data_IF_796891774021
#
_entry.id   IF_796891774021
#
_cell.length_a   1.000
_cell.length_b   1.000
_cell.length_c   1.000
_cell.angle_alpha   90.00
_cell.angle_beta   90.00
_cell.angle_gamma   90.00
#
_symmetry.space_group_name_H-M   'P 1'
#
loop_
_entity.id
_entity.type
_entity.pdbx_description
1 polymer ?
#
# COMPACT_ATOMS: atom_id res chain seq x y z
N UNK A 1 7.76 5.11 9.28
CA UNK A 1 8.06 4.39 9.82
C UNK A 1 9.00 4.48 10.98
N UNK A 2 8.35 4.18 12.24
CA UNK A 2 9.44 4.52 13.39
C UNK A 2 11.00 4.01 13.44
N UNK A 3 11.54 5.19 13.24
CA UNK A 3 13.14 4.80 13.04
C UNK A 3 13.77 4.24 14.25
N UNK A 4 13.20 3.98 15.69
CA UNK A 4 13.43 3.63 17.13
C UNK A 4 13.02 1.93 16.69
N UNK A 5 12.16 1.30 15.93
CA UNK A 5 12.60 0.16 15.35
C UNK A 5 13.38 -0.65 13.55
N UNK A 6 14.26 0.32 13.34
CA UNK A 6 15.06 0.24 12.75
C UNK A 6 16.28 0.75 13.22
N UNK A 7 16.96 -0.71 13.82
CA UNK A 7 18.29 -0.27 14.48
C UNK A 7 19.60 0.51 13.49
N UNK A 8 19.25 0.93 12.64
CA UNK A 8 20.81 1.70 12.64
C UNK A 8 21.05 0.66 11.10
N UNK A 9 21.00 -0.29 11.29
CA UNK A 9 21.23 -1.37 9.79
C UNK A 9 20.64 -1.57 8.91
N UNK A 10 19.43 -0.26 8.32
CA UNK A 10 18.72 -0.37 7.26
C UNK A 10 20.14 0.08 6.17
N UNK A 11 20.71 -0.88 5.63
CA UNK A 11 21.63 -1.19 4.19
C UNK A 11 20.53 -1.14 3.58
N UNK A 12 20.40 0.08 2.49
CA UNK A 12 20.02 0.26 1.52
C UNK A 12 20.66 -0.61 0.16
N UNK A 13 19.77 -1.28 -0.80
CA UNK A 13 20.52 -2.08 -1.73
C UNK A 13 21.31 -1.68 -2.61
N UNK A 14 23.05 -2.29 -2.86
CA UNK A 14 23.74 -1.32 -3.78
C UNK A 14 23.14 -1.62 -5.52
N UNK A 15 23.27 0.15 -5.71
CA UNK A 15 22.08 -0.51 -6.85
C UNK A 15 21.97 -0.93 -8.24
N UNK A 16 23.47 -1.96 -8.19
CA UNK A 16 23.25 -2.84 -8.85
C UNK A 16 22.31 -4.69 -8.86
N UNK A 17 22.04 -4.20 -7.39
CA UNK A 17 21.20 -5.37 -6.99
C UNK A 17 19.83 -5.01 -7.50
N UNK A 18 19.50 -3.95 -7.45
CA UNK A 18 17.78 -3.42 -8.27
C UNK A 18 17.85 -3.92 -9.54
N UNK A 19 16.57 -3.85 -9.66
CA UNK A 19 16.08 -3.82 -10.82
C UNK A 19 15.39 -2.69 -11.73
N UNK A 20 16.61 -2.64 -12.88
CA UNK A 20 16.12 -1.43 -14.05
C UNK A 20 14.63 -0.96 -13.93
N UNK A 21 14.36 0.30 -15.16
CA UNK A 21 12.77 0.41 -14.94
C UNK A 21 12.57 -0.46 -16.18
N UNK A 22 13.44 -0.79 -17.34
CA UNK A 22 13.07 -2.04 -18.46
C UNK A 22 13.23 -3.25 -18.26
N UNK A 23 13.55 -3.57 -16.90
CA UNK A 23 13.51 -4.80 -15.96
C UNK A 23 11.96 -5.12 -15.58
N UNK A 24 11.76 -3.91 -14.95
CA UNK A 24 10.59 -3.93 -14.27
C UNK A 24 9.21 -3.85 -15.72
N UNK A 25 9.79 -3.33 -16.45
CA UNK A 25 8.46 -3.32 -17.80
C UNK A 25 8.70 -5.10 -18.07
N UNK A 26 9.67 -5.69 -18.54
CA UNK A 26 9.64 -7.00 -19.30
C UNK A 26 8.71 -7.82 -18.11
N UNK A 27 8.69 -7.96 -16.64
CA UNK A 27 8.02 -8.70 -16.35
C UNK A 27 6.62 -8.55 -16.16
N UNK A 28 6.23 -6.89 -16.16
CA UNK A 28 4.87 -6.39 -16.85
C UNK A 28 4.74 -6.89 -17.66
N UNK A 29 5.22 -6.88 -18.64
CA UNK A 29 5.01 -7.48 -20.37
C UNK A 29 4.22 -8.77 -20.22
N UNK A 30 5.59 -9.63 -19.46
CA UNK A 30 5.09 -11.27 -19.34
C UNK A 30 4.25 -11.71 -19.07
N UNK A 31 2.86 -10.76 -17.87
CA UNK A 31 1.83 -10.91 -17.31
C UNK A 31 0.63 -10.40 -17.71
N UNK A 32 0.74 -9.33 -18.38
CA UNK A 32 -0.27 -8.62 -19.10
C UNK A 32 -1.14 -9.95 -19.70
N UNK A 33 -0.75 -10.41 -20.27
CA UNK A 33 -2.07 -12.02 -20.72
C UNK A 33 -2.90 -12.52 -19.58
N UNK A 34 -2.09 -13.12 -18.71
CA UNK A 34 -2.42 -13.43 -17.53
C UNK A 34 -4.21 -12.50 -17.32
N UNK A 35 -3.90 -11.29 -17.69
CA UNK A 35 -5.15 -10.53 -16.92
C UNK A 35 -4.75 -9.30 -15.91
N UNK A 36 -3.66 -8.93 -15.95
CA UNK A 36 -3.08 -7.79 -15.21
C UNK A 36 -3.72 -6.61 -15.63
N UNK A 37 -4.92 -6.52 -14.55
CA UNK A 37 -5.85 -4.92 -14.20
C UNK A 37 -5.04 -3.68 -13.79
N UNK A 38 -4.14 -3.87 -13.01
CA UNK A 38 -3.82 -3.07 -11.89
C UNK A 38 -2.50 -2.67 -11.57
N UNK A 39 -1.40 -1.99 -11.54
CA UNK A 39 -0.32 -1.89 -10.89
C UNK A 39 -0.31 -0.97 -9.62
N UNK A 40 0.30 -1.14 -8.67
CA UNK A 40 0.68 -0.25 -7.81
C UNK A 40 2.11 -0.62 -7.66
N UNK A 41 2.74 1.04 -7.76
CA UNK A 41 4.07 1.75 -7.30
C UNK A 41 3.75 1.46 -5.78
N UNK A 42 5.03 1.47 -4.96
CA UNK A 42 5.30 1.69 -3.96
C UNK A 42 6.90 0.90 -3.36
N UNK A 43 6.97 0.83 -1.88
CA UNK A 43 8.14 0.57 -1.78
C UNK A 43 8.47 1.15 -0.47
N UNK A 44 9.87 1.19 0.24
CA UNK A 44 9.53 2.40 1.19
C UNK A 44 9.35 3.88 0.98
N UNK A 45 9.60 4.74 0.14
CA UNK A 45 8.70 5.77 -0.55
C UNK A 45 9.30 6.03 -1.99
N UNK A 46 8.28 5.61 -3.05
CA UNK A 46 8.58 5.58 -4.30
C UNK A 46 8.82 6.28 -4.65
N UNK A 47 8.56 7.86 -4.10
CA UNK A 47 9.20 9.29 -4.95
C UNK A 47 10.58 9.67 -4.74
N UNK A 48 11.33 8.69 -3.99
CA UNK A 48 12.75 9.07 -3.72
C UNK A 48 13.54 7.99 -5.00
N UNK A 49 12.87 7.43 -5.41
CA UNK A 49 13.26 6.62 -6.23
C UNK A 49 13.37 7.50 -7.72
N UNK A 50 14.72 8.00 -8.25
CA UNK A 50 15.08 8.79 -9.26
C UNK A 50 14.70 8.37 -10.71
N UNK A 51 13.74 9.15 -11.57
CA UNK A 51 12.85 9.21 -12.30
C UNK A 51 11.91 7.90 -12.49
N UNK A 52 10.77 8.16 -11.56
CA UNK A 52 9.84 7.54 -11.39
C UNK A 52 8.99 7.57 -12.23
N UNK A 53 8.97 8.55 -12.65
CA UNK A 53 8.08 9.34 -14.05
C UNK A 53 8.41 8.46 -15.37
N UNK A 54 9.37 8.22 -15.58
CA UNK A 54 10.33 6.80 -16.68
C UNK A 54 9.28 6.15 -17.04
N UNK A 55 9.53 5.18 -15.31
CA UNK A 55 8.53 3.81 -15.21
C UNK A 55 7.77 4.20 -15.30
N UNK A 56 6.48 4.86 -14.95
CA UNK A 56 5.61 5.31 -14.74
C UNK A 56 5.22 4.95 -16.72
N UNK A 57 5.69 6.09 -17.44
CA UNK A 57 5.13 6.16 -19.15
C UNK A 57 5.73 4.89 -19.58
N UNK A 58 6.74 4.04 -19.24
CA UNK A 58 7.50 2.93 -20.01
C UNK A 58 6.07 1.75 -19.20
N UNK A 59 5.26 1.53 -18.21
CA UNK A 59 4.09 1.05 -17.80
C UNK A 59 3.15 1.23 -18.69
N UNK A 60 2.56 2.50 -18.73
CA UNK A 60 1.40 3.63 -19.62
C UNK A 60 1.54 2.79 -21.47
N UNK A 61 2.97 2.88 -21.73
CA UNK A 61 3.14 2.48 -23.13
C UNK A 61 2.68 0.77 -23.22
N UNK A 62 3.23 0.17 -22.17
CA UNK A 62 3.02 -1.04 -22.50
C UNK A 62 1.38 -1.76 -22.43
N UNK A 63 0.44 -0.46 -22.00
CA UNK A 63 -1.12 -0.59 -22.04
C UNK A 63 -1.99 0.48 -21.39
N UNK A 64 -2.61 1.15 -22.12
CA UNK A 64 -3.48 2.21 -21.63
C UNK A 64 -4.51 1.67 -20.74
N UNK A 65 -5.20 0.25 -20.20
CA UNK A 65 -6.33 -0.34 -20.16
C UNK A 65 -5.19 -0.41 -18.58
N UNK A 66 -4.29 -0.41 -18.43
CA UNK A 66 -4.09 -0.73 -16.87
C UNK A 66 -4.19 0.34 -15.87
N UNK A 67 -4.58 -0.05 -14.94
CA UNK A 67 -5.06 1.34 -13.70
C UNK A 67 -3.70 1.26 -12.74
N UNK A 68 -2.34 2.38 -13.24
CA UNK A 68 -1.37 2.68 -12.56
C UNK A 68 -1.35 3.28 -11.41
N UNK A 69 -1.44 3.10 -10.04
CA UNK A 69 -1.48 3.34 -8.97
C UNK A 69 -0.20 3.43 -7.80
N UNK A 70 0.02 4.63 -7.05
CA UNK A 70 1.04 4.97 -6.43
C UNK A 70 0.17 4.72 -4.96
N UNK A 71 1.59 4.25 -3.82
CA UNK A 71 1.41 4.78 -2.69
C UNK A 71 2.97 5.64 -2.11
N UNK A 72 2.45 6.50 -1.77
CA UNK A 72 3.20 7.51 -0.94
C UNK A 72 3.00 8.05 0.42
N UNK A 73 3.93 8.39 1.09
CA UNK A 73 3.50 9.17 2.67
C UNK A 73 3.27 10.85 2.13
N UNK A 74 3.01 11.26 0.50
CA UNK A 74 2.94 12.16 0.85
C UNK A 74 3.53 13.48 0.60
N UNK A 75 5.02 13.63 1.23
CA UNK A 75 5.50 14.65 1.55
C UNK A 75 6.32 15.15 0.26
N UNK A 76 6.39 14.14 -0.94
CA UNK A 76 7.14 15.28 -1.82
C UNK A 76 5.91 14.85 -2.73
N UNK A 77 4.33 14.61 -2.49
CA UNK A 77 3.97 14.26 -3.75
C UNK A 77 3.05 16.09 -4.53
N UNK A 78 3.02 17.25 -4.05
CA UNK A 78 2.98 18.50 -4.32
C UNK A 78 3.72 18.88 -5.64
N UNK A 79 4.92 18.56 -5.12
CA UNK A 79 5.68 18.65 -6.52
C UNK A 79 6.05 17.94 -7.54
N UNK A 80 5.44 16.88 -7.48
CA UNK A 80 5.63 15.50 -8.19
C UNK A 80 4.33 15.56 -8.89
N UNK A 81 3.14 16.16 -8.30
CA UNK A 81 1.44 15.69 -8.79
C UNK A 81 1.33 15.68 -10.57
N UNK A 82 1.75 16.60 -11.30
CA UNK A 82 2.04 17.42 -12.68
C UNK A 82 2.84 16.22 -13.18
N UNK A 83 4.01 15.72 -13.01
CA UNK A 83 4.74 15.26 -13.86
C UNK A 83 4.42 13.68 -13.79
N UNK A 84 3.55 13.06 -12.35
CA UNK A 84 3.05 11.94 -12.14
C UNK A 84 1.78 11.87 -13.43
N UNK A 85 0.86 12.72 -13.60
CA UNK A 85 0.33 12.50 -13.71
C UNK A 85 0.27 12.73 -15.40
N UNK A 86 0.82 13.59 -15.90
CA UNK A 86 1.66 13.48 -17.10
C UNK A 86 2.45 12.38 -17.82
N UNK A 87 2.69 11.34 -17.33
CA UNK A 87 3.44 10.30 -17.39
C UNK A 87 2.16 9.25 -17.48
N UNK A 88 0.96 9.23 -17.12
CA UNK A 88 -0.19 8.86 -17.27
C UNK A 88 -0.32 7.90 -16.04
N UNK A 89 -0.21 7.91 -14.58
CA UNK A 89 -0.46 7.51 -13.40
C UNK A 89 -1.72 7.96 -13.01
N UNK A 90 -2.29 6.93 -13.02
CA UNK A 90 -4.29 7.24 -12.00
C UNK A 90 -4.48 7.58 -11.46
N UNK A 91 -3.84 7.18 -10.61
CA UNK A 91 -4.15 7.40 -9.18
C UNK A 91 -3.04 7.27 -7.68
N UNK A 92 -3.13 8.02 -6.62
CA UNK A 92 -2.71 7.99 -5.53
C UNK A 92 -2.67 7.38 -4.38
N UNK A 93 -2.76 6.70 -3.66
CA UNK A 93 -2.79 6.28 -2.30
C UNK A 93 -1.98 7.05 -1.44
N UNK A 94 -2.23 8.07 -0.64
CA UNK A 94 -1.58 8.61 0.46
C UNK A 94 -2.23 8.57 1.63
N UNK A 95 -0.69 8.28 2.64
CA UNK A 95 -0.46 7.77 3.84
C UNK A 95 -0.74 8.22 4.84
N UNK A 96 -1.25 9.03 5.45
CA UNK A 96 -1.37 9.67 7.12
C UNK A 96 -2.01 9.23 8.03
N UNK A 97 -1.39 8.97 9.29
CA UNK A 97 -2.16 8.77 10.23
C UNK A 97 -2.59 9.59 11.61
N UNK A 98 -2.18 11.19 11.26
CA UNK A 98 -2.39 12.05 12.32
C UNK A 98 -2.95 13.42 11.53
N UNK A 99 -3.78 14.07 11.89
CA UNK A 99 -3.47 15.76 11.57
C UNK A 99 -3.24 16.82 13.28
N UNK A 100 -2.63 15.95 14.10
CA UNK A 100 -2.40 16.30 15.18
C UNK A 100 -0.70 16.07 14.75
N UNK A 101 0.30 17.38 14.97
CA UNK A 101 1.14 17.21 14.37
C UNK A 101 2.29 16.48 15.47
N UNK A 102 2.00 16.34 17.05
CA UNK A 102 2.75 15.56 17.65
C UNK A 102 2.29 14.00 17.70
N UNK A 103 1.39 13.60 17.55
CA UNK A 103 1.11 11.95 17.06
C UNK A 103 1.56 11.91 15.40
N UNK A 104 1.24 12.60 14.68
CA UNK A 104 1.93 12.49 12.79
C UNK A 104 3.58 12.27 13.45
N UNK A 105 3.78 12.73 14.48
CA UNK A 105 5.27 12.83 14.51
C UNK A 105 5.87 11.50 14.69
N UNK A 106 4.97 11.25 15.88
CA UNK A 106 5.49 9.70 16.47
C UNK A 106 4.86 8.64 15.75
N UNK A 107 3.95 8.70 14.16
CA UNK A 107 3.69 7.64 13.65
C UNK A 107 4.50 7.57 12.28
N UNK A 108 5.11 8.71 12.01
CA UNK A 108 6.16 8.91 10.69
C UNK A 108 7.05 9.00 10.92
N UNK A 109 7.67 8.91 12.55
CA UNK A 109 9.18 9.24 12.51
C UNK A 109 9.91 10.31 12.02
N UNK A 110 9.23 11.35 11.71
CA UNK A 110 10.01 12.56 10.90
C UNK A 110 9.40 13.85 11.70
N UNK A 111 10.45 14.73 11.74
CA UNK A 111 10.29 16.27 11.82
C UNK A 111 10.52 17.03 10.61
N UNK A 112 10.90 16.72 9.80
CA UNK A 112 11.36 17.11 8.31
C UNK A 112 9.40 17.42 7.74
N UNK A 113 8.60 16.83 7.98
CA UNK A 113 7.20 16.92 7.47
C UNK A 113 6.27 17.18 8.48
N UNK A 114 5.10 18.22 7.98
CA UNK A 114 3.71 18.51 8.68
C UNK A 114 2.58 17.75 8.18
N UNK A 115 1.49 17.10 8.65
CA UNK A 115 0.32 16.93 8.21
C UNK A 115 -0.20 18.02 6.84
N UNK A 116 0.32 19.19 7.10
CA UNK A 116 -0.16 20.21 6.21
C UNK A 116 0.86 20.04 5.15
N UNK A 117 1.96 19.78 4.99
CA UNK A 117 2.61 19.04 3.87
C UNK A 117 1.91 18.16 2.63
N UNK A 118 1.25 17.31 4.04
CA UNK A 118 1.01 15.85 3.34
C UNK A 118 -0.75 16.12 2.53
N UNK A 119 -1.75 17.27 3.01
CA UNK A 119 -2.80 17.45 2.50
C UNK A 119 -2.38 18.36 1.44
N UNK A 120 -1.52 19.64 1.79
CA UNK A 120 -1.62 20.23 0.13
C UNK A 120 -0.67 18.97 -1.10
N UNK A 121 0.23 18.29 -1.13
CA UNK A 121 0.14 17.38 -1.59
C UNK A 121 -0.92 16.43 -2.42
N UNK A 122 -2.27 16.17 -1.23
CA UNK A 122 -3.16 15.44 -1.45
C UNK A 122 -4.27 16.74 -2.57
N UNK A 123 -4.27 17.86 -2.24
CA UNK A 123 -4.92 18.88 -2.70
C UNK A 123 -4.33 19.13 -4.12
N UNK A 124 -3.40 19.17 -4.72
CA UNK A 124 -2.20 19.34 -5.53
C UNK A 124 -2.68 17.72 -7.07
N UNK A 125 -2.85 17.20 -6.14
CA UNK A 125 -3.14 15.49 -6.58
C UNK A 125 -4.52 15.71 -7.45
N UNK A 126 -5.49 16.25 -6.80
CA UNK A 126 -6.78 16.80 -7.28
C UNK A 126 -6.70 17.64 -7.88
N UNK A 127 -6.12 18.41 -7.67
CA UNK A 127 -6.51 19.73 -8.89
C UNK A 127 -5.35 19.42 -10.54
N UNK A 128 -4.71 18.32 -10.43
CA UNK A 128 -4.09 18.12 -11.61
C UNK A 128 -4.95 16.60 -12.30
N UNK A 129 -6.28 16.42 -11.19
CA UNK A 129 -7.05 15.13 -12.33
C UNK A 129 -6.42 13.87 -11.90
N UNK A 130 -5.53 13.44 -10.57
CA UNK A 130 -5.24 12.02 -10.24
C UNK A 130 -6.25 11.82 -9.45
N UNK A 131 -7.06 10.52 -9.24
CA UNK A 131 -7.85 9.83 -8.20
C UNK A 131 -6.81 9.56 -7.10
N UNK A 132 -7.53 10.08 -6.03
CA UNK A 132 -6.97 10.32 -4.60
C UNK A 132 -7.50 9.70 -3.73
N UNK A 133 -7.00 9.20 -3.07
CA UNK A 133 -7.69 8.03 -1.75
C UNK A 133 -6.60 8.16 -0.27
N UNK A 134 -7.02 8.09 0.88
CA UNK A 134 -5.97 8.02 2.06
C UNK A 134 -6.37 6.67 2.66
N UNK A 135 -5.37 6.45 3.45
CA UNK A 135 -5.09 5.54 4.18
C UNK A 135 -4.32 6.33 5.72
N UNK A 136 -4.95 5.56 6.68
CA UNK A 136 -4.85 5.55 7.72
C UNK A 136 -4.49 3.83 8.82
N UNK A 137 -3.19 3.85 9.14
CA UNK A 137 -3.41 2.82 9.89
C UNK A 137 -3.71 3.01 11.81
N UNK A 138 -4.39 2.35 12.05
CA UNK A 138 -5.33 2.77 13.81
C UNK A 138 -4.26 2.01 14.87
N UNK A 139 -3.72 2.41 15.38
CA UNK A 139 -2.42 1.82 16.76
C UNK A 139 -3.62 2.59 17.87
N UNK A 140 -3.95 1.60 19.18
CA UNK A 140 -4.69 1.84 19.97
C UNK A 140 -3.46 2.64 20.94
N UNK A 141 -3.94 3.92 21.65
CA UNK A 141 -2.96 4.09 22.75
C UNK A 141 -2.19 5.17 21.94
N UNK A 142 -2.00 5.33 20.81
CA UNK A 142 -1.58 6.62 19.90
C UNK A 142 -1.79 7.14 18.90
N UNK A 143 -3.00 6.45 18.06
CA UNK A 143 -3.40 7.45 17.50
C UNK A 143 -5.31 7.64 16.90
N UNK A 144 -5.82 6.47 17.87
CA UNK A 144 -7.38 6.52 17.89
C UNK A 144 -8.46 7.34 18.07
N UNK A 145 -7.78 8.56 18.61
CA UNK A 145 -8.53 9.82 18.73
C UNK A 145 -8.11 10.68 17.85
N UNK A 146 -7.33 10.46 16.62
CA UNK A 146 -7.48 10.88 14.96
C UNK A 146 -8.36 10.23 14.05
N UNK A 147 -8.88 9.39 14.74
CA UNK A 147 -10.24 8.78 13.98
C UNK A 147 -11.13 10.26 12.91
N UNK A 148 -11.56 10.64 14.06
CA UNK A 148 -12.58 11.53 13.75
C UNK A 148 -12.48 12.69 13.09
N UNK A 149 -11.18 13.77 13.63
CA UNK A 149 -10.38 14.46 13.29
C UNK A 149 -10.23 14.43 11.76
N UNK A 150 -9.46 12.75 11.32
CA UNK A 150 -9.18 12.71 9.86
C UNK A 150 -10.28 12.82 9.23
N UNK A 151 -11.37 11.81 9.41
CA UNK A 151 -13.14 11.77 8.78
C UNK A 151 -13.20 13.24 8.30
N UNK A 152 -13.51 14.27 9.27
CA UNK A 152 -13.77 15.34 9.33
C UNK A 152 -13.17 15.95 8.40
N UNK A 153 -11.73 15.86 8.18
CA UNK A 153 -11.42 16.76 7.56
C UNK A 153 -10.71 16.21 5.95
N UNK A 154 -10.78 14.34 6.01
CA UNK A 154 -11.26 14.14 4.39
C UNK A 154 -12.47 14.20 3.97
N UNK A 155 -13.32 13.98 4.91
CA UNK A 155 -15.36 14.23 4.25
C UNK A 155 -15.17 16.20 3.41
N UNK A 156 -14.71 16.64 4.14
CA UNK A 156 -14.48 17.98 4.07
C UNK A 156 -13.73 17.75 2.44
N UNK A 157 -13.07 17.83 2.47
CA UNK A 157 -11.96 17.30 0.87
C UNK A 157 -12.58 16.60 -0.09
N UNK A 158 -13.68 15.83 0.19
CA UNK A 158 -14.09 14.92 -0.60
C UNK A 158 -13.17 13.88 -1.12
N UNK A 159 -12.32 13.03 -0.33
CA UNK A 159 -11.05 12.26 -0.65
C UNK A 159 -11.87 10.95 -0.02
N UNK A 160 -11.69 9.71 -0.60
CA UNK A 160 -12.12 8.99 0.24
C UNK A 160 -11.55 8.43 1.46
N UNK A 161 -11.53 8.10 2.42
CA UNK A 161 -10.51 7.87 3.83
C UNK A 161 -10.67 6.12 4.01
N UNK A 162 -9.21 5.04 4.54
CA UNK A 162 -9.37 4.13 4.76
C UNK A 162 -8.58 4.27 5.45
N UNK A 163 -9.65 3.16 6.90
CA UNK A 163 -8.60 2.78 7.70
C UNK A 163 -8.38 1.37 7.71
N UNK A 164 -7.09 1.27 8.61
CA UNK A 164 -6.15 -0.01 8.20
C UNK A 164 -6.07 -0.47 10.00
N UNK A 165 -6.54 -1.64 10.33
CA UNK A 165 -6.16 -2.52 11.58
C UNK A 165 -4.48 -2.60 11.75
N UNK A 166 -4.16 -2.07 12.85
CA UNK A 166 -2.62 -2.10 12.75
C UNK A 166 -2.17 -3.98 13.11
N UNK A 167 -1.17 -3.90 11.78
CA UNK A 167 -1.02 -5.27 11.76
C UNK A 167 0.36 -5.66 11.64
N UNK A 168 0.75 -7.35 12.01
CA UNK A 168 1.98 -7.87 12.30
C UNK A 168 3.16 -8.10 10.92
N UNK A 169 3.11 -6.83 10.06
CA UNK A 169 3.76 -6.93 8.72
C UNK A 169 5.04 -6.53 9.43
N UNK A 170 6.18 -7.58 8.56
CA UNK A 170 8.05 -7.13 9.31
C UNK A 170 8.02 -7.84 10.22
N UNK A 171 9.06 -7.43 10.67
CA UNK A 171 9.94 -8.01 11.86
C UNK A 171 10.30 -6.82 13.09
N UNK A 172 10.10 -5.57 12.52
CA UNK A 172 10.35 -4.47 13.17
C UNK A 172 9.08 -3.18 13.65
N UNK A 173 8.26 -3.71 13.63
CA UNK A 173 6.92 -2.84 14.29
C UNK A 173 6.69 -3.07 15.74
N UNK A 174 7.31 -4.21 16.58
CA UNK A 174 6.78 -4.29 17.76
C UNK A 174 5.47 -4.52 17.80
N UNK A 175 5.26 -5.40 16.74
CA UNK A 175 3.14 -5.89 16.68
C UNK A 175 2.53 -6.28 17.97
N UNK A 176 1.73 -5.69 18.81
CA UNK A 176 0.74 -6.63 19.86
C UNK A 176 -0.59 -6.79 19.36
N UNK A 177 -1.16 -7.62 19.51
CA UNK A 177 -2.72 -7.70 19.15
C UNK A 177 -3.66 -6.63 20.39
N UNK A 178 -3.05 -6.45 21.50
CA UNK A 178 -3.88 -5.65 22.21
C UNK A 178 -3.74 -3.80 21.57
N UNK A 179 -3.07 -3.92 20.47
CA UNK A 179 -2.52 -2.63 20.01
C UNK A 179 -3.13 -2.47 19.07
N UNK A 180 -4.07 -3.38 18.82
CA UNK A 180 -4.97 -3.25 17.38
C UNK A 180 -6.48 -2.92 17.95
N UNK A 181 -7.04 -1.92 17.16
CA UNK A 181 -8.10 -1.01 17.36
C UNK A 181 -9.29 -1.50 15.86
N UNK A 182 -9.85 -2.70 16.10
CA UNK A 182 -10.74 -3.53 15.01
C UNK A 182 -11.59 -2.62 14.20
N UNK A 183 -11.66 -3.05 13.00
CA UNK A 183 -12.67 -2.17 12.14
C UNK A 183 -13.78 -1.70 12.71
N UNK A 184 -14.69 -3.04 13.41
CA UNK A 184 -15.77 -2.51 14.31
C UNK A 184 -15.99 -1.39 15.51
N UNK A 185 -14.63 -1.25 16.04
CA UNK A 185 -14.34 -0.18 17.15
C UNK A 185 -14.52 0.86 16.77
N UNK A 186 -13.56 1.07 14.80
CA UNK A 186 -13.58 1.81 14.10
C UNK A 186 -14.84 2.35 13.49
N UNK A 187 -16.01 2.07 13.60
CA UNK A 187 -17.15 2.37 12.69
C UNK A 187 -17.84 2.44 13.83
N UNK A 188 -17.81 1.84 15.06
CA UNK A 188 -18.56 2.39 16.11
C UNK A 188 -18.56 3.75 16.52
N UNK A 189 -17.16 3.89 16.87
CA UNK A 189 -17.05 5.46 16.81
C UNK A 189 -16.88 6.52 15.70
N UNK A 190 -17.15 6.70 14.30
CA UNK A 190 -17.58 7.07 13.53
C UNK A 190 -19.25 7.12 13.82
N UNK A 191 -19.99 6.22 13.58
CA UNK A 191 -21.43 5.97 13.72
C UNK A 191 -21.95 6.83 15.41
N UNK A 192 -21.09 6.89 16.33
CA UNK A 192 -21.55 7.62 17.36
C UNK A 192 -21.66 9.30 16.90
N UNK A 193 -20.89 9.70 16.36
CA UNK A 193 -20.70 11.26 15.69
C UNK A 193 -21.44 11.56 14.61
N UNK A 194 -21.36 10.53 13.34
CA UNK A 194 -21.97 10.39 12.12
C UNK A 194 -23.15 10.03 11.83
N UNK A 195 -23.48 9.14 12.87
CA UNK A 195 -24.78 8.13 12.53
C UNK A 195 -24.49 7.09 11.67
N UNK A 196 -25.56 6.29 11.71
CA UNK A 196 -25.35 4.73 10.93
C UNK A 196 -24.14 4.64 9.46
N UNK A 197 -23.47 4.18 9.69
CA UNK A 197 -23.22 3.47 8.64
C UNK A 197 -23.68 2.71 7.03
N UNK A 198 -23.84 3.14 6.15
CA UNK A 198 -24.17 1.75 5.20
C UNK A 198 -23.32 0.67 4.61
N UNK A 199 -23.42 -0.53 4.65
CA UNK A 199 -22.34 -1.18 3.90
C UNK A 199 -22.19 -1.07 2.11
N UNK A 200 -20.95 -1.20 1.62
CA UNK A 200 -21.28 -0.61 0.30
C UNK A 200 -20.66 -2.16 -0.04
N UNK A 201 -21.80 -2.74 -1.56
CA UNK A 201 -21.01 -3.98 -1.83
C UNK A 201 -19.92 -4.05 -2.54
N UNK A 202 -18.76 -4.90 -2.46
CA UNK A 202 -17.66 -4.82 -3.12
C UNK A 202 -17.76 -4.73 -4.32
N UNK A 203 -16.58 -3.89 -5.18
CA UNK A 203 -16.70 -3.69 -6.65
C UNK A 203 -16.48 -4.56 -7.31
N UNK A 204 -14.94 -5.46 -6.81
CA UNK A 204 -14.79 -6.04 -7.28
C UNK A 204 -14.33 -7.29 -6.61
N UNK A 205 -14.29 -8.46 -6.62
CA UNK A 205 -13.27 -9.63 -6.39
C UNK A 205 -11.70 -9.28 -6.21
N UNK A 206 -11.43 -9.82 -4.42
CA UNK A 206 -10.25 -9.22 -3.71
C UNK A 206 -9.83 -7.97 -3.81
N UNK A 207 -11.00 -7.10 -3.24
CA UNK A 207 -11.17 -5.94 -3.09
C UNK A 207 -11.01 -6.25 -1.11
N UNK A 208 -10.08 -5.51 -0.84
CA UNK A 208 -9.28 -5.65 0.68
C UNK A 208 -10.27 -4.74 1.48
N UNK A 209 -10.99 -3.60 0.83
CA UNK A 209 -11.58 -2.59 2.41
C UNK A 209 -12.95 -2.92 2.21
N UNK A 210 -13.78 -3.17 3.19
CA UNK A 210 -15.39 -3.11 3.51
C UNK A 210 -15.63 -1.95 3.34
N UNK A 211 -16.21 -1.50 2.58
CA UNK A 211 -16.59 0.16 2.05
C UNK A 211 -17.69 0.28 2.93
N UNK A 212 -17.65 1.71 3.17
CA UNK A 212 -19.07 2.27 3.87
C UNK A 212 -19.23 3.56 3.26
N UNK A 213 -20.97 4.23 3.68
CA UNK A 213 -21.38 5.19 3.48
C UNK A 213 -21.92 5.79 4.41
N UNK A 214 -21.64 7.55 4.76
CA UNK A 214 -22.27 8.16 5.83
C UNK A 214 -23.82 8.86 5.43
N UNK A 215 -24.34 8.93 5.62
CA UNK A 215 -25.45 9.55 5.60
C UNK A 215 -25.70 10.25 4.01
N UNK A 216 -24.65 11.25 3.87
CA UNK A 216 -24.51 12.46 2.46
C UNK A 216 -23.79 11.77 1.37
N UNK A 217 -23.82 10.18 1.33
CA UNK A 217 -22.97 9.18 0.35
C UNK A 217 -21.79 9.63 0.23
N UNK A 218 -20.66 10.05 1.58
CA UNK A 218 -19.20 10.35 1.74
C UNK A 218 -18.82 8.80 1.69
N UNK A 219 -17.51 8.41 1.03
CA UNK A 219 -16.93 6.69 1.10
C UNK A 219 -16.28 6.74 2.21
N UNK A 220 -15.91 6.05 3.14
CA UNK A 220 -14.98 5.53 3.94
C UNK A 220 -14.74 4.05 3.86
N UNK A 221 -13.57 3.19 4.26
CA UNK A 221 -12.86 2.33 4.45
C UNK A 221 -12.55 1.58 5.25
N UNK A 222 -12.70 0.44 5.57
CA UNK A 222 -12.15 -0.45 6.72
C UNK A 222 -10.99 -1.60 6.34
N UNK A 223 -10.08 -1.71 6.41
CA UNK A 223 -9.34 -2.94 6.43
C UNK A 223 -9.00 -3.59 7.36
N UNK A 224 -9.53 -4.74 7.46
CA UNK A 224 -9.46 -5.97 8.72
C UNK A 224 -8.75 -6.61 8.87
N UNK A 225 -7.63 -7.09 8.56
CA UNK A 225 -6.38 -7.80 7.93
C UNK A 225 -6.44 -8.79 9.20
N UNK A 226 -6.61 -8.28 10.30
CA UNK A 226 -6.41 -8.85 11.76
C UNK A 226 -7.76 -9.33 12.23
N UNK A 227 -8.85 -8.71 12.36
CA UNK A 227 -10.11 -9.79 13.21
C UNK A 227 -11.51 -10.05 11.93
N UNK A 228 -11.07 -9.98 11.00
CA UNK A 228 -12.14 -10.36 9.86
C UNK A 228 -10.99 -10.82 8.57
N UNK A 229 -9.90 -11.35 8.41
CA UNK A 229 -8.95 -11.78 7.45
C UNK A 229 -9.61 -11.77 5.70
N UNK A 230 -9.28 -12.15 4.72
CA UNK A 230 -10.01 -12.10 3.56
C UNK A 230 -8.91 -13.11 2.75
N UNK A 231 -8.08 -14.16 2.89
CA UNK A 231 -6.87 -14.43 2.44
C UNK A 231 -7.46 -15.03 1.13
N UNK A 232 -8.77 -15.69 1.30
CA UNK A 232 -9.17 -16.58 0.10
C UNK A 232 -9.47 -16.38 -0.93
N UNK A 233 -9.82 -14.98 -1.21
CA UNK A 233 -10.05 -13.95 -2.46
C UNK A 233 -8.55 -13.36 -2.54
N UNK A 234 -7.81 -13.28 -2.10
CA UNK A 234 -6.45 -12.28 -2.64
C UNK A 234 -6.09 -12.60 -3.92
N UNK A 235 -5.94 -11.65 -4.57
CA UNK A 235 -5.54 -11.67 -6.13
C UNK A 235 -4.04 -10.74 -6.25
N UNK A 236 -3.57 -10.74 -5.23
CA UNK A 236 -1.96 -9.66 -5.05
C UNK A 236 -0.90 -10.51 -4.92
N UNK A 237 0.36 -10.05 -6.14
CA UNK A 237 1.56 -10.29 -6.03
C UNK A 237 2.17 -8.90 -5.73
N UNK A 238 3.72 -9.11 -5.38
CA UNK A 238 4.22 -8.31 -5.57
C UNK A 238 5.69 -8.55 -6.38
N UNK A 239 6.24 -7.80 -6.97
CA UNK A 239 8.04 -7.73 -7.50
C UNK A 239 8.66 -6.50 -6.17
N UNK A 240 9.23 -7.50 -5.56
CA UNK A 240 10.40 -6.21 -4.93
C UNK A 240 11.55 -5.57 -5.89
N UNK A 241 11.84 -4.88 -5.26
CA UNK A 241 12.89 -3.63 -6.22
C UNK A 241 14.52 -4.74 -6.62
N UNK A 242 14.91 -5.93 -5.92
CA UNK A 242 15.39 -6.50 -5.97
C UNK A 242 15.10 -7.50 -7.27
N UNK A 243 13.77 -8.20 -7.34
CA UNK A 243 13.28 -9.04 -8.65
C UNK A 243 12.60 -10.14 -7.53
N UNK A 244 12.31 -10.19 -6.79
CA UNK A 244 12.21 -11.52 -5.66
C UNK A 244 10.67 -11.00 -6.10
N UNK A 245 9.67 -12.20 -6.42
CA UNK A 245 8.41 -12.30 -6.42
C UNK A 245 7.67 -13.14 -5.18
N UNK A 246 6.52 -12.44 -4.62
CA UNK A 246 5.99 -13.11 -3.33
C UNK A 246 4.66 -12.68 -3.93
N UNK A 247 3.75 -13.96 -3.59
CA UNK A 247 2.71 -14.08 -3.36
C UNK A 247 1.65 -13.59 -2.01
N UNK A 248 2.24 -13.43 -0.74
CA UNK A 248 1.76 -12.92 0.42
C UNK A 248 2.66 -11.67 1.12
N UNK A 249 2.09 -10.71 1.05
CA UNK A 249 2.81 -9.69 2.40
C UNK A 249 3.54 -9.89 3.93
N UNK A 250 2.89 -11.03 3.97
CA UNK A 250 3.72 -11.91 5.16
C UNK A 250 4.62 -12.72 4.66
N UNK A 251 4.69 -12.93 3.43
CA UNK A 251 6.39 -13.97 3.15
C UNK A 251 7.28 -13.84 3.81
N UNK A 252 7.95 -15.23 3.87
CA UNK A 252 9.21 -14.94 4.29
C UNK A 252 10.15 -15.13 3.73
N UNK A 253 9.82 -15.65 2.35
CA UNK A 253 11.01 -15.80 1.19
C UNK A 253 10.42 -15.34 -0.34
N UNK A 254 11.14 -14.85 -1.08
CA UNK A 254 10.31 -14.55 -2.19
C UNK A 254 10.92 -15.60 -3.85
N UNK A 255 10.42 -15.54 -4.38
CA UNK A 255 10.79 -16.24 -5.87
C UNK A 255 11.50 -15.76 -6.51
N UNK A 256 12.88 -15.60 -7.17
CA UNK A 256 13.74 -15.02 -7.88
C UNK A 256 13.56 -14.85 -9.30
N UNK A 257 12.99 -14.00 -10.21
CA UNK A 257 12.86 -13.08 -11.10
C UNK A 257 14.13 -12.74 -11.63
N UNK A 258 15.12 -11.99 -11.28
CA UNK A 258 16.09 -11.10 -11.61
C UNK A 258 16.99 -11.71 -12.40
N UNK A 259 17.39 -13.51 -11.51
CA UNK A 259 17.97 -14.32 -12.70
C UNK A 259 17.67 -14.29 -13.95
N UNK A 260 16.33 -14.50 -13.59
CA UNK A 260 15.93 -14.92 -15.18
C UNK A 260 15.79 -13.74 -16.11
N UNK A 261 15.61 -12.68 -15.79
CA UNK A 261 15.63 -11.44 -16.86
C UNK A 261 17.32 -11.09 -17.03
N UNK A 262 18.24 -11.22 -16.09
CA UNK A 262 19.57 -11.21 -16.30
C UNK A 262 20.08 -12.07 -17.11
N UNK A 263 19.21 -13.36 -17.37
CA UNK A 263 19.99 -14.35 -18.34
C UNK A 263 19.07 -14.36 -19.19
N UNK A 264 18.41 -13.12 -19.67
CA UNK A 264 17.33 -12.67 -21.40
C UNK A 264 16.66 -13.71 -20.66
N UNK A 265 15.88 -14.37 -20.26
CA UNK A 265 14.56 -15.25 -20.47
C UNK A 265 13.46 -14.87 -21.40
N UNK A 266 13.19 -14.96 -22.11
CA UNK A 266 11.39 -14.46 -23.09
C UNK A 266 10.35 -14.24 -21.97
N UNK A 267 9.87 -13.59 -22.78
CA UNK A 267 8.32 -13.15 -22.27
C UNK A 267 7.37 -14.23 -21.81
N UNK A 268 7.50 -15.36 -22.88
CA UNK A 268 6.88 -16.55 -22.36
C UNK A 268 7.32 -17.27 -21.44
N UNK A 269 8.82 -17.66 -21.61
CA UNK A 269 9.47 -18.33 -20.31
C UNK A 269 9.27 -17.62 -18.84
N UNK A 270 9.28 -16.01 -18.49
CA UNK A 270 8.78 -15.25 -17.22
C UNK A 270 7.52 -15.76 -16.85
N UNK A 271 6.50 -15.52 -18.03
CA UNK A 271 4.99 -15.89 -17.63
C UNK A 271 4.77 -17.39 -17.48
N UNK A 272 5.29 -18.23 -18.07
CA UNK A 272 5.09 -19.72 -17.05
C UNK A 272 5.80 -19.66 -15.30
N UNK A 273 6.99 -18.93 -15.83
CA UNK A 273 7.78 -19.09 -14.35
C UNK A 273 6.67 -18.00 -12.91
N UNK A 274 6.02 -17.35 -13.75
CA UNK A 274 5.39 -16.47 -12.62
C UNK A 274 3.97 -17.60 -12.84
N UNK A 275 3.29 -17.82 -13.48
CA UNK A 275 2.26 -18.48 -13.60
C UNK A 275 2.82 -19.70 -12.55
N UNK A 276 3.01 -20.92 -12.96
CA UNK A 276 3.95 -21.42 -11.71
C UNK A 276 3.39 -21.17 -10.44
N UNK A 277 4.58 -20.04 -10.27
CA UNK A 277 4.66 -19.71 -8.71
C UNK A 277 3.18 -19.53 -8.09
N UNK A 278 2.23 -18.63 -8.91
CA UNK A 278 0.74 -18.30 -8.69
C UNK A 278 -0.33 -19.63 -8.26
N UNK A 279 -0.04 -20.49 -9.46
CA UNK A 279 -0.85 -21.84 -9.13
C UNK A 279 -0.51 -22.81 -7.90
N UNK A 280 0.88 -22.87 -7.56
CA UNK A 280 1.53 -22.88 -6.17
C UNK A 280 1.03 -22.21 -5.23
N UNK A 281 0.47 -21.66 -4.88
CA UNK A 281 0.50 -20.22 -4.15
C UNK A 281 -1.00 -21.11 -2.72
N UNK A 282 -0.15 -21.15 -1.97
CA UNK A 282 -1.03 -21.55 -0.31
C UNK A 282 -1.07 -20.73 0.13
N UNK A 283 -1.17 -19.14 0.29
CA UNK A 283 -1.12 -18.58 1.10
C UNK A 283 -1.88 -18.14 1.80
N UNK A 284 -1.89 -17.91 3.83
CA UNK A 284 -3.48 -17.69 4.15
C UNK A 284 -2.96 -17.62 5.60
N UNK A 285 -1.67 -16.63 5.71
CA UNK A 285 -1.26 -16.12 6.60
C UNK A 285 -2.12 -15.72 7.77
N UNK A 286 -2.96 -14.59 6.98
CA UNK A 286 -3.31 -13.84 8.22
C UNK A 286 -5.11 -14.72 8.83
N UNK A 287 -5.44 -15.69 7.86
CA UNK A 287 -6.58 -16.85 8.91
C UNK A 287 -5.90 -17.18 9.51
N UNK A 288 -4.86 -17.67 9.04
CA UNK A 288 -3.90 -18.71 9.85
C UNK A 288 -3.41 -17.99 11.20
N UNK A 289 -3.04 -16.56 11.33
CA UNK A 289 -2.54 -16.55 12.50
C UNK A 289 -3.24 -16.54 13.81
N UNK A 290 -2.12 -16.90 15.02
CA UNK A 290 -2.79 -17.32 15.99
C UNK A 290 -1.77 -16.09 17.35
N UNK A 291 -2.50 -16.23 18.22
CA UNK A 291 -1.51 -14.97 19.60
C UNK A 291 -0.25 -15.84 19.52
N UNK A 292 0.21 -17.23 19.24
CA UNK A 292 1.44 -17.85 19.30
C UNK A 292 2.12 -18.39 18.11
N UNK A 293 1.64 -17.31 17.13
CA UNK A 293 2.46 -17.92 16.59
C UNK A 293 4.07 -17.49 16.58
N UNK A 294 4.40 -18.52 16.21
CA UNK A 294 6.07 -18.43 16.55
C UNK A 294 6.32 -17.32 15.26
N UNK A 295 7.60 -16.64 16.05
CA UNK A 295 7.91 -15.34 14.79
C UNK A 295 8.65 -15.90 13.87
N UNK A 296 8.04 -16.20 12.84
CA UNK A 296 9.25 -17.03 11.32
C UNK A 296 9.44 -15.69 11.00
N UNK A 297 10.88 -15.16 10.61
CA UNK A 297 11.33 -14.22 10.05
C UNK A 297 10.68 -13.60 8.48
N UNK A 298 9.50 -12.74 9.14
CA UNK A 298 9.07 -12.34 7.62
C UNK A 298 9.96 -10.94 6.64
N UNK A 299 9.71 -10.72 5.43
CA UNK A 299 10.39 -9.87 4.67
C UNK A 299 10.02 -8.48 5.46
N UNK A 300 10.59 -7.42 5.43
CA UNK A 300 10.31 -6.17 5.94
C UNK A 300 9.04 -6.19 4.44
N UNK A 301 8.09 -5.21 5.07
CA UNK A 301 7.30 -4.36 4.66
C UNK A 301 7.60 -3.55 3.38
N UNK A 302 8.96 -2.50 4.03
CA UNK A 302 9.70 -1.74 3.42
C UNK A 302 10.77 -1.98 2.05
N UNK A 303 10.67 -3.61 2.30
CA UNK A 303 11.26 -4.07 1.16
C UNK A 303 10.50 -4.58 -0.23
N UNK A 304 9.56 -5.16 0.36
CA UNK A 304 8.05 -5.68 -0.43
C UNK A 304 6.99 -5.08 -0.96
N UNK A 305 6.85 -3.71 -0.51
CA UNK A 305 5.78 -2.95 -0.24
C UNK A 305 4.47 -3.39 -0.07
N UNK A 306 3.77 -2.50 0.67
CA UNK A 306 2.57 -2.54 1.11
C UNK A 306 1.48 -1.29 1.32
#
# INVERSE_FOLDING_TARGET
MPREHFNGEHSFLPRKELLSYEEIADVVKSILPMGLRKLRLTGGEPLLRKNLVGLISLLRDLSDSIDIALTTNGALLKQNASSLYEAGLNRVTVSIDALDPDVFQAMADSTQWSPDDVIEGIMEAKRVGLGVKVNTVVKKNLNEDQILPLLNRFHELDVPLRFIEFMDVGNTNAWNLDDVVSGQEIRTKIESEHGQLTLVAPANRGEVAKRFTLQDGYEIGCIESVTAPFCGDCTRARLSANGSLYTCLFASKGNDLKTMLRMKATSDELSDAIQSIWEKRSDRYSEERSEHTESTRKVEMSFIGG
#
